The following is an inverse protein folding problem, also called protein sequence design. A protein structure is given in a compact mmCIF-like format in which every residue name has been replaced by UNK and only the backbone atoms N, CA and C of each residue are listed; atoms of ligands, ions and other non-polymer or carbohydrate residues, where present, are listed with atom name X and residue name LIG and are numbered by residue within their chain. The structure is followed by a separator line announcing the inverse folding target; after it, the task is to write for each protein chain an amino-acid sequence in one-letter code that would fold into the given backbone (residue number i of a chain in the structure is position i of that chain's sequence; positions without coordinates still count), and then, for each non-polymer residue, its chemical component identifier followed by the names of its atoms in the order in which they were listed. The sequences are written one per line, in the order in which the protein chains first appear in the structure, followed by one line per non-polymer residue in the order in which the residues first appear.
data_IF_596958049023
#
_entry.id   IF_596958049023
#
_cell.length_a   1.000
_cell.length_b   1.000
_cell.length_c   1.000
_cell.angle_alpha   90.00
_cell.angle_beta   90.00
_cell.angle_gamma   90.00
#
_symmetry.space_group_name_H-M   'P 1'
#
loop_
_entity.id
_entity.type
_entity.pdbx_description
1 polymer ?
#
# COMPACT_ATOMS: atom_id res chain seq x y z
N UNK A 1 25.73 -2.38 5.77
CA UNK A 1 26.08 -0.80 6.12
C UNK A 1 26.44 -0.76 7.60
N UNK A 2 27.41 -0.46 7.68
CA UNK A 2 28.08 -0.13 9.41
C UNK A 2 26.96 0.75 10.03
N UNK A 3 26.63 0.77 10.84
CA UNK A 3 25.51 1.79 12.07
C UNK A 3 26.98 2.38 12.76
N UNK A 4 27.31 3.50 13.22
CA UNK A 4 28.28 4.52 13.55
C UNK A 4 27.64 4.20 14.73
N UNK A 5 27.92 3.76 15.89
CA UNK A 5 27.49 3.96 17.28
C UNK A 5 28.06 5.54 17.68
N UNK A 6 27.82 6.98 17.78
CA UNK A 6 28.42 7.69 18.07
C UNK A 6 27.87 7.99 19.81
N UNK A 7 29.42 7.39 20.55
CA UNK A 7 29.19 7.80 22.02
C UNK A 7 28.61 9.26 22.31
N UNK A 8 28.07 9.53 23.70
CA UNK A 8 27.81 10.85 23.78
C UNK A 8 29.07 11.47 24.23
N UNK A 9 28.83 12.71 23.63
CA UNK A 9 30.19 13.73 24.58
C UNK A 9 29.71 14.10 25.96
N UNK A 10 30.83 14.03 26.62
CA UNK A 10 30.11 14.51 27.65
C UNK A 10 30.62 16.15 28.30
N UNK A 11 29.12 16.40 27.89
CA UNK A 11 28.67 17.66 28.22
C UNK A 11 29.06 18.23 29.54
N UNK A 12 30.69 18.54 29.91
CA UNK A 12 30.69 19.34 31.16
C UNK A 12 30.12 20.59 31.58
N UNK A 13 28.95 20.29 32.55
CA UNK A 13 28.14 20.96 32.80
C UNK A 13 28.89 21.75 33.84
N UNK A 14 29.19 22.91 33.58
CA UNK A 14 30.05 24.78 34.08
C UNK A 14 29.06 24.64 35.04
N UNK A 15 29.50 24.64 36.57
CA UNK A 15 28.75 25.32 37.52
C UNK A 15 28.60 26.99 36.77
N UNK A 16 27.40 26.77 36.66
CA UNK A 16 27.21 28.91 36.64
C UNK A 16 27.16 29.08 38.16
N UNK A 17 28.27 30.08 38.57
CA UNK A 17 28.55 30.58 39.58
C UNK A 17 27.50 31.98 39.44
N UNK A 18 26.31 32.14 40.07
CA UNK A 18 25.45 33.13 40.01
C UNK A 18 25.86 34.25 40.72
N UNK A 19 26.52 34.39 41.42
CA UNK A 19 27.36 35.26 42.38
C UNK A 19 28.55 36.11 41.64
N UNK A 20 28.79 35.90 40.92
CA UNK A 20 30.25 36.68 39.69
C UNK A 20 29.71 37.76 39.28
N UNK A 21 28.47 37.89 39.54
CA UNK A 21 28.07 39.23 38.64
C UNK A 21 27.93 40.45 40.23
N UNK A 22 28.58 39.79 40.93
CA UNK A 22 28.30 40.50 42.39
C UNK A 22 29.92 40.95 43.49
N UNK A 23 30.10 41.03 42.69
CA UNK A 23 31.78 41.40 43.11
C UNK A 23 32.22 42.76 42.53
N UNK A 24 31.87 43.69 43.50
CA UNK A 24 31.64 44.96 43.71
C UNK A 24 32.69 45.44 42.92
N UNK A 25 33.04 46.38 41.82
CA UNK A 25 34.15 47.31 41.00
C UNK A 25 34.55 47.90 42.15
N UNK A 26 35.66 48.06 42.48
CA UNK A 26 35.86 48.97 43.25
C UNK A 26 36.52 49.87 41.90
N UNK A 27 35.85 51.61 42.44
CA UNK A 27 36.23 52.25 41.22
C UNK A 27 37.51 53.36 42.25
N UNK A 28 38.02 53.48 41.32
CA UNK A 28 39.42 54.66 41.70
C UNK A 28 38.93 55.73 41.59
N UNK A 29 38.47 56.12 42.79
CA UNK A 29 38.67 57.82 43.25
C UNK A 29 39.84 58.69 43.13
N UNK A 30 39.49 59.90 43.07
CA UNK A 30 41.01 60.79 42.51
C UNK A 30 41.50 61.25 44.23
N UNK A 31 42.74 61.39 44.42
CA UNK A 31 43.30 62.27 45.62
C UNK A 31 42.92 63.77 45.55
N UNK A 32 42.74 64.13 46.35
CA UNK A 32 43.06 65.61 46.23
C UNK A 32 44.75 66.05 47.44
N UNK A 33 45.90 67.04 46.74
CA UNK A 33 46.79 67.29 47.53
C UNK A 33 46.55 68.42 47.93
N UNK A 34 47.24 68.97 49.77
CA UNK A 34 47.71 69.57 50.72
C UNK A 34 48.50 69.49 51.36
N UNK A 35 50.12 69.35 51.02
CA UNK A 35 50.89 70.58 51.88
C UNK A 35 51.75 70.16 53.21
N UNK A 36 52.84 70.70 53.33
CA UNK A 36 53.52 69.63 54.41
C UNK A 36 53.97 71.19 55.71
N UNK A 37 53.79 70.78 57.01
CA UNK A 37 54.41 71.27 58.08
C UNK A 37 53.68 71.23 58.96
N UNK A 38 53.92 71.02 60.17
CA UNK A 38 55.27 70.55 60.72
C UNK A 38 55.23 69.47 61.99
N UNK A 39 56.46 69.05 62.38
CA UNK A 39 56.48 68.41 63.52
C UNK A 39 56.45 68.94 64.79
N UNK A 40 55.31 68.44 65.38
CA UNK A 40 55.61 68.76 67.11
C UNK A 40 55.17 67.45 68.04
N UNK A 41 55.99 67.63 69.42
CA UNK A 41 55.94 66.73 70.13
C UNK A 41 55.35 65.45 70.95
N UNK A 42 55.27 64.38 70.90
CA UNK A 42 54.75 63.50 72.05
C UNK A 42 54.64 63.96 73.38
N UNK A 43 53.72 64.10 73.99
CA UNK A 43 53.96 63.08 75.10
C UNK A 43 53.16 62.65 75.60
N UNK A 44 53.72 61.54 75.97
CA UNK A 44 53.24 60.03 76.89
C UNK A 44 51.95 60.39 77.94
N UNK A 45 51.19 58.64 77.18
CA UNK A 45 50.42 58.11 78.24
C UNK A 45 49.90 58.97 79.28
N UNK A 46 48.54 58.26 79.16
CA UNK A 46 47.14 58.65 80.50
C UNK A 46 46.70 57.82 80.13
N UNK A 47 45.75 56.51 80.61
CA UNK A 47 45.34 55.19 80.87
C UNK A 47 44.18 55.13 79.91
N UNK A 48 43.61 53.78 79.50
CA UNK A 48 42.40 53.69 78.72
C UNK A 48 41.08 54.06 78.92
N UNK A 49 40.83 54.77 78.07
CA UNK A 49 39.50 55.46 78.24
C UNK A 49 38.44 54.89 77.80
N UNK A 50 37.07 54.37 78.72
CA UNK A 50 35.74 53.90 78.85
C UNK A 50 35.54 54.15 77.41
N UNK A 51 35.50 54.88 76.21
CA UNK A 51 34.75 55.36 75.27
C UNK A 51 35.04 54.24 73.73
N UNK A 52 37.11 54.01 73.82
CA UNK A 52 37.62 53.44 73.22
C UNK A 52 36.86 51.89 72.95
N UNK A 53 37.17 51.16 74.67
CA UNK A 53 36.40 49.51 74.53
C UNK A 53 35.17 49.85 73.87
N UNK A 54 34.54 50.67 74.46
CA UNK A 54 32.50 51.09 73.68
C UNK A 54 32.68 51.28 72.34
N UNK A 55 33.65 51.87 71.74
CA UNK A 55 33.96 51.52 70.16
C UNK A 55 34.26 50.77 69.61
N UNK A 56 34.68 49.88 70.42
CA UNK A 56 35.11 48.64 69.86
C UNK A 56 33.79 47.37 69.75
N UNK A 57 33.04 47.61 70.61
CA UNK A 57 32.06 46.77 71.12
C UNK A 57 30.77 47.20 70.05
N UNK A 58 30.94 48.43 70.06
CA UNK A 58 29.44 48.46 68.73
C UNK A 58 30.28 48.44 67.57
N UNK A 59 31.57 48.43 67.48
CA UNK A 59 32.07 48.19 65.99
C UNK A 59 31.97 46.45 65.39
N UNK A 60 32.38 45.68 66.59
CA UNK A 60 32.28 44.10 66.95
C UNK A 60 30.42 43.75 66.75
N UNK A 61 29.83 44.50 67.48
CA UNK A 61 28.20 43.80 67.34
C UNK A 61 28.02 44.30 65.85
N UNK A 62 28.54 45.54 65.01
CA UNK A 62 27.56 45.42 63.94
C UNK A 62 28.59 44.46 62.91
N UNK A 63 29.40 44.20 62.92
CA UNK A 63 30.47 43.06 62.24
C UNK A 63 29.68 42.05 62.24
N UNK A 64 29.41 41.36 63.53
CA UNK A 64 28.96 40.16 63.65
C UNK A 64 26.99 40.09 63.39
N UNK A 65 26.34 41.62 63.33
CA UNK A 65 25.02 41.86 62.91
C UNK A 65 25.40 41.84 61.20
N UNK A 66 26.51 42.45 60.36
CA UNK A 66 26.65 42.16 59.15
C UNK A 66 26.80 41.02 58.55
N UNK A 67 27.69 40.27 59.68
CA UNK A 67 27.83 38.68 59.59
C UNK A 67 26.66 37.34 59.69
N UNK A 68 25.68 38.47 60.17
CA UNK A 68 24.04 36.99 60.70
C UNK A 68 23.35 37.55 59.38
N UNK A 69 23.66 38.69 58.55
CA UNK A 69 22.46 39.27 57.66
C UNK A 69 23.59 38.46 56.41
N UNK A 70 24.62 38.40 56.20
CA UNK A 70 25.16 38.08 54.79
C UNK A 70 24.87 36.61 55.19
N UNK A 71 24.96 35.52 56.20
CA UNK A 71 25.16 34.34 56.34
C UNK A 71 23.32 34.06 56.15
N UNK A 72 22.45 34.62 56.45
CA UNK A 72 21.09 34.62 55.69
C UNK A 72 20.39 34.91 54.58
N UNK A 73 21.64 36.09 54.02
CA UNK A 73 21.18 36.24 52.95
C UNK A 73 21.62 35.04 51.54
N UNK A 74 22.75 34.39 52.14
CA UNK A 74 23.03 32.89 51.52
C UNK A 74 22.82 31.73 51.76
N UNK A 75 21.97 31.64 52.46
CA UNK A 75 21.61 30.56 52.98
C UNK A 75 19.99 30.83 52.30
N UNK A 76 19.33 31.94 52.27
CA UNK A 76 18.09 32.11 51.40
C UNK A 76 18.33 32.02 49.92
N UNK A 77 19.40 32.48 49.41
CA UNK A 77 20.03 32.80 47.94
C UNK A 77 20.03 30.58 47.58
N UNK A 78 20.98 30.12 48.42
CA UNK A 78 20.95 28.82 48.20
C UNK A 78 19.61 28.16 48.17
N UNK A 79 18.44 28.33 48.90
CA UNK A 79 16.79 27.88 48.91
C UNK A 79 16.21 28.05 47.74
N UNK A 80 16.83 29.42 47.15
CA UNK A 80 15.52 29.90 46.02
C UNK A 80 16.15 29.46 44.84
N UNK A 81 17.99 29.06 44.99
CA UNK A 81 18.67 28.27 43.78
C UNK A 81 18.15 26.86 43.55
N UNK A 82 18.26 26.51 45.03
CA UNK A 82 17.47 24.61 44.66
C UNK A 82 16.13 24.92 44.47
N UNK A 83 15.12 25.33 45.22
CA UNK A 83 13.72 25.55 44.47
C UNK A 83 13.49 25.60 43.04
N UNK A 84 14.14 27.18 42.44
CA UNK A 84 14.49 27.29 41.02
C UNK A 84 14.91 25.91 39.81
N UNK A 85 16.22 25.25 40.72
CA UNK A 85 16.29 24.29 39.54
C UNK A 85 15.74 22.90 39.60
N UNK A 86 15.15 22.65 41.09
CA UNK A 86 14.24 21.39 41.05
C UNK A 86 12.77 21.80 39.77
N UNK A 87 12.42 23.38 40.27
CA UNK A 87 10.99 23.66 39.41
C UNK A 87 11.46 23.89 37.80
N UNK A 88 13.04 24.04 37.33
CA UNK A 88 13.20 23.61 35.76
C UNK A 88 13.26 22.06 35.60
N UNK A 89 13.96 21.77 36.82
CA UNK A 89 14.28 20.19 36.40
C UNK A 89 13.04 19.36 36.03
N UNK A 90 11.74 19.74 36.86
CA UNK A 90 10.79 18.86 36.93
C UNK A 90 9.81 19.22 35.87
N UNK A 91 10.01 20.90 35.08
CA UNK A 91 9.45 21.39 34.30
C UNK A 91 10.16 20.90 32.44
N UNK A 92 11.37 20.97 32.50
CA UNK A 92 12.30 19.94 31.70
C UNK A 92 11.70 18.86 30.69
N UNK A 93 11.58 18.20 32.28
CA UNK A 93 11.21 16.59 32.08
C UNK A 93 10.00 16.04 31.57
N UNK A 94 8.81 17.21 32.45
CA UNK A 94 7.68 17.16 31.95
C UNK A 94 7.26 17.71 29.98
N UNK A 95 8.15 18.76 30.02
CA UNK A 95 8.02 18.77 28.53
C UNK A 95 8.65 18.31 27.60
N UNK A 96 9.89 17.61 27.72
CA UNK A 96 10.48 16.63 27.14
C UNK A 96 9.73 15.50 27.07
N UNK A 97 9.11 14.69 27.59
CA UNK A 97 8.52 13.30 27.76
C UNK A 97 7.06 14.14 26.86
N UNK A 98 6.49 15.20 26.81
CA UNK A 98 5.47 15.82 26.36
C UNK A 98 5.62 15.56 24.74
N UNK A 99 6.70 16.38 24.52
CA UNK A 99 7.01 16.85 23.05
C UNK A 99 7.63 15.14 22.48
N UNK A 100 8.59 14.81 23.00
CA UNK A 100 8.75 13.09 22.87
C UNK A 100 7.52 12.64 22.24
N UNK A 101 6.67 12.34 23.23
CA UNK A 101 5.48 11.41 22.55
C UNK A 101 4.69 11.53 21.46
N UNK A 102 4.40 13.09 21.46
CA UNK A 102 3.48 13.62 20.67
C UNK A 102 4.35 13.23 19.11
N UNK A 103 5.49 13.96 18.97
CA UNK A 103 6.49 13.58 18.15
C UNK A 103 6.50 12.22 17.50
N UNK A 104 6.28 11.53 18.55
CA UNK A 104 6.34 9.56 18.14
C UNK A 104 4.65 9.38 17.39
N UNK A 105 3.92 9.45 18.36
CA UNK A 105 2.45 9.62 18.06
C UNK A 105 2.39 10.07 16.52
N UNK A 106 3.09 11.46 16.10
CA UNK A 106 2.88 11.85 14.52
C UNK A 106 3.08 10.92 14.07
N UNK A 107 4.32 10.54 14.31
CA UNK A 107 5.36 9.24 13.00
C UNK A 107 4.62 7.91 13.10
N UNK A 108 4.10 7.45 13.86
CA UNK A 108 3.68 6.35 14.05
C UNK A 108 2.40 6.35 13.67
N UNK A 109 1.55 7.36 13.25
CA UNK A 109 0.41 7.96 12.82
C UNK A 109 0.86 8.18 11.46
N UNK A 110 1.66 8.49 10.74
CA UNK A 110 1.83 8.34 9.72
C UNK A 110 2.21 7.23 9.26
N UNK A 111 2.97 6.40 10.02
CA UNK A 111 3.31 5.11 9.35
C UNK A 111 1.96 3.85 9.39
N UNK A 112 1.36 4.12 10.39
CA UNK A 112 -0.18 3.62 9.94
C UNK A 112 -0.93 3.80 9.22
N UNK A 113 -0.84 5.07 8.42
CA UNK A 113 -1.86 5.50 7.73
C UNK A 113 -1.60 5.01 6.19
N UNK A 114 0.41 5.11 5.76
CA UNK A 114 0.87 4.84 5.27
C UNK A 114 0.39 3.16 4.91
N UNK A 115 0.95 2.49 5.81
CA UNK A 115 0.43 0.69 6.21
C UNK A 115 -1.14 0.38 5.91
N UNK A 116 -1.64 1.26 6.34
CA UNK A 116 -3.22 1.07 5.81
C UNK A 116 -3.80 1.46 4.53
N UNK A 117 -3.08 2.33 3.95
CA UNK A 117 -3.03 2.54 2.06
C UNK A 117 -2.64 1.52 1.65
N UNK A 118 -1.45 1.29 1.78
CA UNK A 118 -0.35 0.12 1.10
C UNK A 118 -1.25 -1.32 1.09
N UNK A 119 -2.01 -1.65 2.27
CA UNK A 119 -2.40 -2.76 2.35
C UNK A 119 -4.27 -2.52 2.00
N UNK A 120 -4.80 -1.35 1.67
CA UNK A 120 -6.02 -1.05 0.39
C UNK A 120 -5.86 -1.39 -0.55
N UNK A 121 -5.00 -0.85 -0.68
CA UNK A 121 -3.86 -1.09 -2.70
C UNK A 121 -4.04 -2.41 -2.67
N UNK A 122 -3.05 -3.24 -1.80
CA UNK A 122 -2.80 -4.52 -2.45
C UNK A 122 -4.41 -5.64 -2.10
N UNK A 123 -5.03 -5.17 -1.33
CA UNK A 123 -6.57 -5.54 -1.20
C UNK A 123 -7.10 -5.56 -2.73
N UNK A 124 -7.01 -4.53 -3.01
CA UNK A 124 -7.72 -4.17 -4.54
C UNK A 124 -6.89 -4.65 -5.56
N UNK A 125 -5.93 -4.72 -5.84
CA UNK A 125 -5.14 -5.50 -6.85
C UNK A 125 -5.32 -7.08 -6.46
N UNK A 126 -5.23 -7.50 -5.60
CA UNK A 126 -5.82 -8.98 -5.60
C UNK A 126 -7.30 -9.07 -5.92
N UNK A 127 -8.41 -8.37 -6.02
CA UNK A 127 -9.24 -8.37 -5.96
C UNK A 127 -9.22 -8.94 -7.79
N UNK A 128 -8.36 -7.41 -8.46
CA UNK A 128 -8.49 -7.35 -9.70
C UNK A 128 -7.60 -8.27 -10.34
N UNK A 129 -6.83 -8.84 -9.73
CA UNK A 129 -6.01 -9.76 -10.63
C UNK A 129 -6.76 -11.19 -9.97
N UNK A 130 -7.73 -11.58 -9.04
CA UNK A 130 -8.79 -12.14 -8.69
C UNK A 130 -9.84 -12.56 -10.29
N UNK A 131 -10.52 -11.29 -10.66
CA UNK A 131 -11.24 -11.25 -11.66
C UNK A 131 -10.71 -11.58 -12.70
N UNK A 132 -9.42 -10.95 -13.23
CA UNK A 132 -8.82 -11.53 -14.08
C UNK A 132 -8.62 -12.57 -14.52
N UNK A 133 -8.29 -12.95 -13.54
CA UNK A 133 -7.73 -14.95 -13.77
C UNK A 133 -8.88 -15.60 -13.59
N UNK A 134 -10.11 -15.10 -13.13
CA UNK A 134 -11.40 -16.39 -13.50
C UNK A 134 -12.03 -15.98 -14.38
N UNK A 135 -11.91 -14.56 -15.24
CA UNK A 135 -12.44 -14.06 -16.28
C UNK A 135 -11.64 -15.13 -17.66
N UNK A 136 -10.42 -15.31 -17.53
CA UNK A 136 -9.15 -16.04 -18.40
C UNK A 136 -9.87 -17.34 -18.33
N UNK A 137 -10.08 -17.92 -16.87
CA UNK A 137 -10.28 -19.14 -16.58
C UNK A 137 -11.13 -19.90 -17.36
N UNK A 138 -12.63 -18.61 -17.65
CA UNK A 138 -13.81 -18.91 -18.22
C UNK A 138 -13.81 -18.91 -19.55
N UNK A 139 -12.95 -18.26 -19.95
CA UNK A 139 -12.45 -18.34 -21.49
C UNK A 139 -11.88 -19.48 -21.93
N UNK A 140 -10.96 -19.82 -20.88
CA UNK A 140 -10.17 -20.77 -21.39
C UNK A 140 -10.77 -22.51 -21.48
N UNK A 141 -11.80 -22.54 -20.80
CA UNK A 141 -13.19 -23.35 -20.23
C UNK A 141 -13.92 -23.77 -21.68
N UNK A 142 -14.06 -22.50 -22.59
CA UNK A 142 -15.24 -22.43 -23.04
C UNK A 142 -14.30 -23.04 -24.80
N UNK A 143 -12.84 -22.98 -25.00
CA UNK A 143 -11.85 -23.15 -25.55
C UNK A 143 -12.15 -24.51 -25.35
N UNK A 144 -11.43 -24.95 -24.20
CA UNK A 144 -11.37 -26.71 -24.16
C UNK A 144 -12.77 -27.15 -24.37
N UNK A 145 -13.90 -27.09 -24.14
CA UNK A 145 -15.29 -27.21 -23.92
C UNK A 145 -15.28 -27.11 -25.92
N UNK A 146 -14.99 -26.38 -26.80
CA UNK A 146 -15.49 -26.57 -28.03
C UNK A 146 -14.31 -27.01 -28.58
N UNK A 147 -12.91 -27.36 -28.51
CA UNK A 147 -11.78 -28.26 -28.77
C UNK A 147 -12.70 -29.47 -28.19
N UNK A 148 -12.94 -29.86 -27.54
CA UNK A 148 -13.08 -31.38 -27.06
C UNK A 148 -15.07 -32.16 -27.91
N UNK A 149 -15.40 -30.94 -28.00
CA UNK A 149 -16.69 -31.27 -29.06
C UNK A 149 -16.35 -31.20 -30.50
N UNK A 150 -15.18 -30.42 -30.87
CA UNK A 150 -14.67 -30.58 -32.38
C UNK A 150 -14.31 -31.96 -32.50
N UNK A 151 -13.36 -32.57 -31.15
CA UNK A 151 -12.64 -33.66 -31.99
C UNK A 151 -13.97 -35.04 -31.09
N UNK A 152 -14.77 -34.44 -30.42
CA UNK A 152 -15.59 -35.68 -30.36
C UNK A 152 -16.65 -35.82 -31.63
N UNK A 153 -17.29 -34.73 -32.53
CA UNK A 153 -17.88 -34.78 -33.30
C UNK A 153 -16.43 -35.81 -34.43
N UNK A 154 -15.60 -34.85 -34.74
CA UNK A 154 -14.98 -35.33 -36.30
C UNK A 154 -14.61 -37.01 -35.55
N UNK A 155 -14.17 -37.70 -34.56
CA UNK A 155 -14.30 -38.74 -34.37
C UNK A 155 -15.53 -39.58 -34.63
N UNK A 156 -16.69 -39.18 -34.14
CA UNK A 156 -17.50 -39.78 -34.47
C UNK A 156 -18.55 -39.92 -35.84
N UNK A 157 -17.97 -38.96 -36.74
CA UNK A 157 -17.92 -38.72 -38.02
C UNK A 157 -17.32 -39.63 -39.01
N UNK A 158 -16.00 -39.75 -38.39
CA UNK A 158 -15.37 -40.88 -39.15
C UNK A 158 -15.49 -42.54 -38.93
N UNK A 159 -16.26 -42.81 -37.34
CA UNK A 159 -17.00 -43.56 -36.82
C UNK A 159 -18.27 -44.43 -37.89
N UNK A 160 -19.06 -43.63 -37.65
CA UNK A 160 -20.24 -43.65 -38.27
C UNK A 160 -20.99 -42.82 -39.34
N UNK A 161 -21.47 -43.10 -40.26
CA UNK A 161 -22.12 -42.92 -41.80
C UNK A 161 -23.29 -42.34 -41.35
N UNK A 162 -23.96 -42.88 -39.68
CA UNK A 162 -25.36 -42.71 -39.77
C UNK A 162 -26.07 -41.13 -39.40
N UNK A 163 -24.94 -40.53 -38.65
CA UNK A 163 -24.47 -39.36 -37.88
C UNK A 163 -24.95 -38.18 -39.50
N UNK A 164 -24.24 -38.56 -40.51
CA UNK A 164 -24.39 -37.59 -41.54
C UNK A 164 -25.62 -38.02 -42.07
N UNK A 165 -26.45 -38.98 -42.08
CA UNK A 165 -27.87 -38.99 -42.50
C UNK A 165 -28.72 -38.31 -41.40
N UNK A 166 -28.33 -38.50 -40.14
CA UNK A 166 -29.67 -36.90 -39.17
C UNK A 166 -28.83 -36.12 -39.38
N UNK A 167 -28.10 -35.93 -39.39
CA UNK A 167 -27.80 -34.59 -39.91
C UNK A 167 -28.34 -33.62 -40.89
N UNK A 168 -28.65 -34.43 -42.05
CA UNK A 168 -29.07 -33.85 -43.17
C UNK A 168 -30.35 -33.75 -42.98
N UNK A 169 -30.88 -34.91 -42.29
CA UNK A 169 -32.68 -34.88 -41.45
C UNK A 169 -33.19 -33.93 -40.65
N UNK A 170 -32.29 -33.64 -39.79
CA UNK A 170 -32.30 -31.92 -38.89
C UNK A 170 -31.99 -31.03 -39.63
N UNK A 171 -31.31 -30.92 -40.87
CA UNK A 171 -31.36 -29.19 -41.76
C UNK A 171 -32.59 -29.19 -42.84
N UNK A 172 -32.94 -30.48 -43.51
CA UNK A 172 -34.01 -30.50 -43.88
C UNK A 172 -35.69 -30.28 -43.66
N UNK A 173 -35.64 -30.86 -42.45
CA UNK A 173 -36.86 -30.87 -41.36
C UNK A 173 -37.74 -29.46 -41.10
N UNK A 174 -36.48 -28.65 -41.42
CA UNK A 174 -37.17 -27.20 -41.03
C UNK A 174 -37.56 -26.67 -42.65
N UNK A 175 -37.64 -27.00 -43.52
CA UNK A 175 -37.53 -26.72 -44.85
C UNK A 175 -38.97 -26.81 -45.53
N UNK A 176 -39.78 -26.26 -46.46
CA UNK A 176 -40.64 -26.30 -47.02
C UNK A 176 -40.74 -26.95 -48.32
N UNK A 177 -41.62 -27.77 -48.80
CA UNK A 177 -41.36 -28.77 -49.91
C UNK A 177 -41.03 -27.60 -51.31
N UNK A 178 -40.08 -27.99 -52.09
CA UNK A 178 -39.45 -27.56 -52.92
C UNK A 178 -38.97 -28.81 -54.45
N UNK A 179 -39.14 -27.57 -55.49
CA UNK A 179 -38.83 -28.76 -56.80
C UNK A 179 -37.78 -29.24 -57.33
N UNK A 180 -36.67 -28.80 -56.12
CA UNK A 180 -35.52 -29.55 -56.27
C UNK A 180 -34.68 -29.43 -55.52
N UNK A 181 -33.73 -30.35 -54.81
CA UNK A 181 -32.79 -29.88 -53.88
C UNK A 181 -31.67 -30.87 -54.32
N UNK A 182 -30.15 -30.43 -53.94
CA UNK A 182 -29.28 -30.60 -54.28
C UNK A 182 -28.29 -31.01 -52.93
N UNK A 183 -27.94 -32.05 -52.14
CA UNK A 183 -27.30 -31.84 -51.14
C UNK A 183 -25.70 -32.63 -51.58
N UNK A 184 -24.65 -31.73 -51.20
CA UNK A 184 -23.18 -32.10 -51.13
C UNK A 184 -22.46 -32.23 -50.18
N UNK A 185 -21.79 -33.88 -50.10
CA UNK A 185 -21.23 -34.35 -48.77
C UNK A 185 -20.07 -34.81 -49.07
N UNK A 186 -19.05 -34.12 -48.31
CA UNK A 186 -17.50 -34.98 -48.21
C UNK A 186 -18.06 -36.44 -47.76
N UNK A 187 -17.49 -36.89 -48.68
CA UNK A 187 -17.21 -39.00 -48.34
C UNK A 187 -16.71 -38.82 -46.68
N UNK A 188 -16.84 -39.92 -45.97
CA UNK A 188 -16.09 -40.28 -45.01
C UNK A 188 -15.40 -41.73 -45.47
N UNK A 189 -14.20 -42.03 -44.48
CA UNK A 189 -13.22 -42.47 -45.04
C UNK A 189 -13.44 -44.04 -45.05
N UNK A 190 -14.74 -44.42 -44.59
CA UNK A 190 -15.25 -45.56 -44.43
C UNK A 190 -15.63 -46.39 -46.11
N UNK A 191 -15.03 -47.69 -45.98
CA UNK A 191 -14.85 -47.85 -47.24
C UNK A 191 -16.38 -48.74 -47.08
N UNK A 192 -17.18 -48.14 -46.80
CA UNK A 192 -19.33 -48.19 -46.59
C UNK A 192 -19.32 -47.31 -47.69
N UNK A 193 -19.77 -48.23 -49.13
CA UNK A 193 -20.76 -46.91 -49.37
C UNK A 193 -21.81 -46.14 -48.83
N UNK A 194 -21.83 -45.19 -49.01
CA UNK A 194 -23.36 -44.58 -48.74
C UNK A 194 -24.20 -45.15 -49.85
N UNK A 195 -24.73 -46.14 -49.18
CA UNK A 195 -26.22 -47.20 -49.66
C UNK A 195 -26.72 -46.11 -48.88
N UNK A 196 -27.69 -45.10 -49.91
CA UNK A 196 -28.25 -44.05 -50.08
C UNK A 196 -29.64 -45.07 -49.57
N UNK A 197 -30.05 -45.77 -48.58
CA UNK A 197 -31.04 -46.15 -48.41
C UNK A 197 -32.43 -46.18 -49.01
N UNK A 198 -33.53 -46.72 -49.48
CA UNK A 198 -34.52 -46.36 -49.98
C UNK A 198 -35.47 -45.21 -48.77
N UNK A 199 -35.16 -45.77 -47.60
CA UNK A 199 -35.39 -45.42 -46.24
C UNK A 199 -35.14 -43.99 -45.77
N UNK A 200 -33.83 -43.95 -46.46
CA UNK A 200 -33.77 -42.28 -46.32
C UNK A 200 -33.71 -41.32 -47.20
N UNK A 201 -34.30 -42.00 -48.49
CA UNK A 201 -34.49 -40.95 -49.49
C UNK A 201 -36.04 -41.21 -49.38
N UNK A 202 -37.22 -42.10 -48.96
CA UNK A 202 -38.26 -41.32 -48.56
C UNK A 202 -38.45 -40.78 -47.14
N UNK A 203 -37.50 -40.92 -46.47
CA UNK A 203 -37.59 -39.60 -45.17
C UNK A 203 -37.19 -38.18 -45.73
N UNK A 204 -36.92 -38.00 -46.80
CA UNK A 204 -36.36 -36.74 -47.53
C UNK A 204 -37.14 -36.38 -48.41
N UNK A 205 -38.55 -37.33 -48.92
CA UNK A 205 -39.67 -36.60 -49.51
C UNK A 205 -40.25 -35.61 -49.42
N UNK A 206 -40.59 -35.46 -48.20
CA UNK A 206 -40.96 -33.98 -47.94
C UNK A 206 -40.12 -32.59 -48.23
N UNK A 207 -39.20 -33.17 -48.72
CA UNK A 207 -38.13 -32.01 -49.04
C UNK A 207 -38.64 -31.79 -50.35
N UNK A 208 -38.53 -32.50 -51.35
CA UNK A 208 -38.83 -32.28 -52.99
C UNK A 208 -39.20 -33.81 -53.58
N UNK A 209 -39.74 -34.08 -54.70
CA UNK A 209 -40.02 -34.85 -55.14
C UNK A 209 -38.26 -35.51 -56.03
N UNK A 210 -37.40 -34.14 -56.65
CA UNK A 210 -36.30 -34.24 -57.65
C UNK A 210 -34.75 -34.22 -56.13
N UNK A 211 -34.60 -34.98 -55.85
CA UNK A 211 -33.29 -35.18 -54.61
C UNK A 211 -32.17 -35.72 -55.67
N UNK A 212 -31.27 -34.66 -55.39
CA UNK A 212 -29.67 -35.01 -56.10
C UNK A 212 -28.54 -35.42 -55.07
N UNK A 213 -27.60 -36.18 -54.54
CA UNK A 213 -27.09 -36.26 -53.66
C UNK A 213 -25.27 -36.25 -54.06
N UNK A 214 -24.38 -35.73 -54.37
CA UNK A 214 -23.62 -35.54 -55.19
C UNK A 214 -22.26 -35.93 -53.73
N UNK A 215 -21.58 -36.74 -54.16
CA UNK A 215 -20.55 -37.29 -52.85
C UNK A 215 -18.95 -36.01 -53.12
N UNK A 216 -18.60 -35.50 -52.48
CA UNK A 216 -17.01 -34.96 -53.01
C UNK A 216 -15.95 -35.55 -52.13
N UNK A 217 -14.82 -35.75 -53.00
CA UNK A 217 -13.48 -36.20 -52.37
C UNK A 217 -12.28 -35.17 -51.87
N UNK A 218 -13.14 -33.86 -51.74
CA UNK A 218 -11.65 -32.77 -51.64
C UNK A 218 -12.39 -32.04 -50.89
N UNK A 219 -13.09 -32.26 -49.67
CA UNK A 219 -13.94 -31.60 -48.89
C UNK A 219 -12.99 -31.64 -47.25
N UNK A 220 -13.52 -31.24 -46.28
CA UNK A 220 -13.14 -31.88 -44.44
C UNK A 220 -14.41 -32.37 -44.66
N UNK A 221 -14.07 -33.92 -43.44
CA UNK A 221 -15.16 -34.86 -43.27
C UNK A 221 -16.21 -34.06 -42.67
N UNK A 222 -17.98 -34.31 -42.77
CA UNK A 222 -18.72 -33.63 -42.49
C UNK A 222 -18.98 -32.06 -43.17
N UNK A 223 -18.80 -32.06 -44.13
CA UNK A 223 -18.88 -30.90 -44.94
C UNK A 223 -20.14 -31.71 -45.55
N UNK A 224 -21.11 -30.47 -45.41
CA UNK A 224 -22.63 -30.81 -46.38
C UNK A 224 -23.43 -29.73 -46.18
N UNK A 225 -23.79 -29.23 -47.55
CA UNK A 225 -24.13 -28.18 -48.56
C UNK A 225 -25.73 -28.56 -49.04
N UNK A 226 -26.48 -27.84 -48.57
CA UNK A 226 -27.65 -27.78 -49.27
C UNK A 226 -28.13 -26.70 -49.86
N UNK A 227 -28.30 -27.16 -51.60
CA UNK A 227 -28.22 -26.50 -52.51
C UNK A 227 -30.30 -26.12 -53.13
N UNK A 228 -30.89 -25.26 -52.97
CA UNK A 228 -32.40 -25.27 -53.16
C UNK A 228 -32.19 -24.17 -54.22
N UNK A 229 -33.61 -24.28 -55.06
CA UNK A 229 -33.31 -23.23 -55.89
C UNK A 229 -33.38 -21.86 -55.95
N UNK A 230 -33.92 -21.58 -54.40
CA UNK A 230 -34.20 -20.13 -53.53
C UNK A 230 -32.87 -20.00 -52.65
N UNK A 231 -31.89 -21.07 -52.33
CA UNK A 231 -31.28 -20.35 -51.02
C UNK A 231 -30.32 -21.65 -51.39
N UNK A 232 -28.96 -21.44 -50.52
CA UNK A 232 -28.06 -22.37 -49.99
C UNK A 232 -27.71 -22.17 -48.07
N UNK A 233 -27.68 -23.56 -48.37
CA UNK A 233 -27.81 -23.90 -46.61
C UNK A 233 -26.74 -24.95 -46.28
N UNK A 234 -25.56 -23.96 -45.37
CA UNK A 234 -24.78 -24.72 -44.69
C UNK A 234 -24.98 -25.27 -43.43
N UNK A 235 -25.16 -26.82 -43.40
CA UNK A 235 -25.19 -27.34 -42.31
C UNK A 235 -23.77 -28.34 -42.08
N UNK A 236 -22.71 -27.72 -42.44
CA UNK A 236 -21.58 -28.11 -41.88
C UNK A 236 -21.19 -28.38 -40.40
N UNK A 237 -19.97 -29.58 -40.08
CA UNK A 237 -19.74 -29.39 -38.83
C UNK A 237 -19.21 -28.19 -38.39
N UNK A 238 -18.33 -27.57 -39.24
CA UNK A 238 -17.68 -26.30 -39.03
C UNK A 238 -18.82 -25.19 -38.58
N UNK A 239 -19.71 -25.33 -39.61
CA UNK A 239 -20.63 -24.11 -39.29
C UNK A 239 -21.54 -24.03 -38.11
N UNK A 240 -21.90 -25.57 -37.94
CA UNK A 240 -22.50 -25.80 -36.44
C UNK A 240 -21.67 -25.57 -35.21
N UNK A 241 -20.16 -25.79 -35.18
CA UNK A 241 -19.46 -25.50 -33.98
C UNK A 241 -19.47 -23.91 -34.30
N UNK A 242 -19.31 -22.97 -35.10
CA UNK A 242 -18.59 -21.93 -35.25
C UNK A 242 -20.59 -21.46 -34.49
N UNK A 243 -21.37 -21.48 -34.83
CA UNK A 243 -22.95 -21.12 -34.35
C UNK A 243 -22.76 -21.19 -32.88
N UNK A 244 -22.28 -22.77 -32.25
CA UNK A 244 -21.96 -22.72 -30.48
C UNK A 244 -21.11 -22.06 -30.21
N UNK A 245 -20.09 -21.69 -30.68
CA UNK A 245 -18.99 -20.73 -30.55
C UNK A 245 -19.76 -19.38 -30.11
N UNK A 246 -20.21 -19.17 -30.85
CA UNK A 246 -20.99 -17.87 -31.07
C UNK A 246 -21.85 -17.67 -29.95
N UNK A 247 -22.75 -18.91 -29.75
CA UNK A 247 -23.78 -18.83 -28.57
C UNK A 247 -23.13 -18.93 -27.26
N UNK A 248 -21.97 -19.53 -27.32
CA UNK A 248 -21.55 -19.53 -25.77
C UNK A 248 -20.17 -17.85 -25.58
N UNK A 249 -20.00 -17.47 -26.72
CA UNK A 249 -19.24 -16.32 -26.63
C UNK A 249 -20.41 -15.23 -26.34
N UNK A 250 -21.71 -15.18 -26.74
CA UNK A 250 -22.51 -14.14 -26.47
C UNK A 250 -23.48 -14.39 -24.94
N UNK A 251 -23.35 -15.74 -24.35
CA UNK A 251 -23.62 -16.24 -22.93
C UNK A 251 -22.79 -15.03 -22.08
N UNK A 252 -22.81 -14.05 -21.73
CA UNK A 252 -22.58 -13.28 -20.68
C UNK A 252 -23.24 -13.43 -19.38
N UNK A 253 -22.22 -14.21 -18.47
CA UNK A 253 -22.38 -14.48 -16.79
C UNK A 253 -22.22 -12.99 -16.47
#
# INVERSE_FOLDING_TARGET
MSKIMKEPEEDQVQSYDFFAGFLSKREEDESPKEEEGEEEELPEASEPDEYDLMREQILEEAKEQARQILQEAREQAEMLRNEAYEEGKKQGEQEGIRSAYEEHRQILNKELRSFQQNFADVIRDVSIQKDKILEKNVDDLKKISISVAEKVIQTSIRSSEEIVKRMILRATEKLKKRQWAKIYVTKCNTEVNMEVDAEFLESLSHLSDNLKIITMNNGEEGTCIIELPDEVIDASVGTQLENIKDILNNVRV
#
